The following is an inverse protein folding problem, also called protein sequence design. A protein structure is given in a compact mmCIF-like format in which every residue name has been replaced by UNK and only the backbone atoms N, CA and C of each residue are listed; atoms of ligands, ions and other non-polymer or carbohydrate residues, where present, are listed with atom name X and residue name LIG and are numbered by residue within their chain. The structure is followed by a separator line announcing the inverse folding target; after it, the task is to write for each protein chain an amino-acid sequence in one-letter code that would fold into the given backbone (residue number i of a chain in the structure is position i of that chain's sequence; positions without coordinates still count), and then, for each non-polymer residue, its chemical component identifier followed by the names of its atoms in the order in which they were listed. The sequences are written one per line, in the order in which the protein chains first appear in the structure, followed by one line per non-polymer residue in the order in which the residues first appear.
data_IF_319356290336
#
_entry.id   IF_319356290336
#
_cell.length_a   1.000
_cell.length_b   1.000
_cell.length_c   1.000
_cell.angle_alpha   90.00
_cell.angle_beta   90.00
_cell.angle_gamma   90.00
#
_symmetry.space_group_name_H-M   'P 1'
#
loop_
_entity.id
_entity.type
_entity.pdbx_description
1 polymer ?
#
# COMPACT_ATOMS: atom_id res chain seq x y z
N UNK A 1 4.28 14.99 -16.46
CA UNK A 1 5.54 13.97 -16.50
C UNK A 1 5.74 13.45 -15.34
N UNK A 2 6.27 13.87 -13.77
CA UNK A 2 6.43 12.87 -13.12
C UNK A 2 4.92 12.33 -11.95
N UNK A 3 3.76 12.95 -11.68
CA UNK A 3 2.70 12.49 -11.54
C UNK A 3 2.69 13.36 -10.26
N UNK A 4 3.61 14.12 -9.58
CA UNK A 4 3.73 14.71 -8.45
C UNK A 4 2.42 15.31 -8.27
N UNK A 5 2.02 15.51 -7.17
CA UNK A 5 0.86 16.58 -6.83
C UNK A 5 1.28 18.02 -6.64
N UNK A 6 0.59 19.12 -6.78
CA UNK A 6 1.20 20.36 -6.85
C UNK A 6 1.83 20.97 -5.79
N UNK A 7 0.85 20.01 -4.33
CA UNK A 7 1.34 20.74 -3.07
C UNK A 7 2.87 20.05 -2.79
N UNK A 8 2.95 19.05 -3.14
CA UNK A 8 4.43 18.37 -2.53
C UNK A 8 5.66 19.35 -3.69
N UNK A 9 5.00 20.23 -4.44
CA UNK A 9 5.87 21.06 -5.30
C UNK A 9 5.89 22.34 -4.77
N UNK A 10 5.83 23.07 -3.70
CA UNK A 10 5.55 23.45 -2.89
C UNK A 10 4.42 25.22 -2.93
N UNK A 11 3.72 24.61 -3.54
CA UNK A 11 2.18 25.20 -3.93
C UNK A 11 1.17 25.14 -2.92
N UNK A 12 1.94 25.73 -1.91
CA UNK A 12 1.11 25.84 -0.52
C UNK A 12 -0.28 26.65 -0.32
N UNK A 13 -1.09 27.50 -1.07
CA UNK A 13 -1.58 28.75 -0.59
C UNK A 13 -2.95 28.11 0.22
N UNK A 14 -3.38 27.27 0.54
CA UNK A 14 -4.44 27.20 1.49
C UNK A 14 -4.81 25.48 1.73
N UNK A 15 -3.67 25.29 2.72
CA UNK A 15 -4.03 23.43 2.98
C UNK A 15 -3.91 24.00 4.74
N UNK A 16 -5.11 23.32 5.18
CA UNK A 16 -5.45 22.71 6.74
C UNK A 16 -4.70 20.86 6.90
N UNK A 17 -4.81 20.47 7.74
CA UNK A 17 -3.72 19.76 8.27
C UNK A 17 -4.56 18.04 7.94
N UNK A 18 -5.90 18.41 7.92
CA UNK A 18 -6.71 17.28 7.45
C UNK A 18 -6.55 16.96 5.99
N UNK A 19 -6.69 17.73 5.00
CA UNK A 19 -6.15 17.92 3.71
C UNK A 19 -4.71 16.83 3.55
N UNK A 20 -3.43 17.35 4.11
CA UNK A 20 -2.25 16.85 3.89
C UNK A 20 -2.53 15.71 4.20
N UNK A 21 -3.10 14.82 4.73
CA UNK A 21 -3.00 13.35 4.94
C UNK A 21 -3.34 12.73 3.68
N UNK A 22 -4.79 13.29 3.05
CA UNK A 22 -5.59 12.73 2.21
C UNK A 22 -4.43 12.74 0.99
N UNK A 23 -4.14 14.06 0.84
CA UNK A 23 -3.42 14.18 -0.08
C UNK A 23 -1.80 13.48 -0.33
N UNK A 24 -1.19 13.35 0.94
CA UNK A 24 -0.22 11.92 0.98
C UNK A 24 -0.62 10.97 0.19
N UNK A 25 -1.96 10.56 0.58
CA UNK A 25 -2.39 9.25 0.63
C UNK A 25 -2.25 9.30 -1.37
N UNK A 26 -3.22 10.21 -2.04
CA UNK A 26 -3.34 10.40 -3.07
C UNK A 26 -2.01 10.21 -4.09
N UNK A 27 -0.82 10.97 -3.28
CA UNK A 27 0.54 10.79 -3.61
C UNK A 27 0.86 9.48 -3.75
N UNK A 28 1.03 8.46 -2.89
CA UNK A 28 1.21 7.35 -2.72
C UNK A 28 0.78 6.62 -3.75
N UNK A 29 -0.70 6.72 -3.79
CA UNK A 29 -1.42 5.64 -4.76
C UNK A 29 -1.22 5.89 -5.75
N UNK A 30 -1.48 7.50 -6.58
CA UNK A 30 -1.63 7.52 -8.18
C UNK A 30 0.16 8.01 -8.59
N UNK A 31 1.44 8.18 -7.77
CA UNK A 31 2.51 8.34 -8.11
C UNK A 31 3.09 6.74 -7.89
N UNK A 32 3.81 6.61 -6.83
CA UNK A 32 4.19 5.50 -5.86
C UNK A 32 3.73 4.30 -6.72
N UNK A 33 2.73 3.75 -6.45
CA UNK A 33 2.27 2.33 -6.72
C UNK A 33 2.72 2.44 -8.34
N UNK A 34 2.76 3.28 -9.24
CA UNK A 34 2.81 2.12 -10.75
C UNK A 34 4.69 2.45 -11.01
N UNK A 35 5.40 3.10 -9.99
CA UNK A 35 6.56 2.77 -10.66
C UNK A 35 7.08 1.56 -9.56
N UNK A 36 7.00 1.65 -8.30
CA UNK A 36 6.49 0.06 -7.14
C UNK A 36 6.64 -0.91 -8.44
N UNK A 37 5.56 -0.59 -8.49
CA UNK A 37 4.92 -2.51 -9.54
C UNK A 37 6.02 -2.08 -10.69
N UNK A 38 6.71 -1.29 -11.59
CA UNK A 38 7.23 -1.14 -12.13
C UNK A 38 8.63 -1.92 -12.04
N UNK A 39 9.21 -1.65 -10.77
CA UNK A 39 10.11 -2.30 -10.33
C UNK A 39 10.16 -3.88 -9.99
N UNK A 40 9.17 -3.95 -9.37
CA UNK A 40 8.80 -5.45 -8.81
C UNK A 40 8.65 -6.43 -9.96
N UNK A 41 7.83 -6.19 -11.56
CA UNK A 41 8.04 -6.40 -12.64
C UNK A 41 9.15 -6.32 -13.37
N UNK A 42 10.36 -5.82 -12.75
CA UNK A 42 11.88 -5.83 -13.51
C UNK A 42 12.40 -6.78 -12.84
N UNK A 43 12.17 -7.11 -11.24
CA UNK A 43 12.55 -7.76 -10.39
C UNK A 43 12.35 -9.07 -10.95
N UNK A 44 10.94 -9.87 -11.43
CA UNK A 44 10.28 -10.91 -11.76
C UNK A 44 11.42 -11.31 -13.31
N UNK A 45 11.39 -10.13 -14.01
CA UNK A 45 11.80 -10.72 -15.34
C UNK A 45 13.46 -10.49 -14.99
N UNK A 46 13.97 -9.94 -14.29
CA UNK A 46 15.67 -9.85 -14.49
C UNK A 46 16.52 -10.37 -13.41
N UNK A 47 15.45 -10.86 -12.44
CA UNK A 47 16.52 -11.62 -11.39
C UNK A 47 16.05 -13.13 -10.68
N UNK A 48 14.60 -13.01 -11.45
CA UNK A 48 13.87 -14.96 -10.68
C UNK A 48 13.67 -15.46 -12.36
N UNK A 49 14.65 -16.54 -12.02
CA UNK A 49 14.49 -17.54 -13.14
C UNK A 49 13.18 -18.16 -13.75
N UNK A 50 12.54 -17.92 -15.02
CA UNK A 50 11.42 -18.35 -15.29
C UNK A 50 10.82 -19.76 -14.37
N UNK A 51 11.57 -20.73 -14.54
CA UNK A 51 11.09 -22.00 -13.75
C UNK A 51 10.63 -21.73 -12.39
N UNK A 52 10.92 -20.37 -11.73
CA UNK A 52 11.16 -20.30 -10.50
C UNK A 52 10.05 -18.80 -10.05
N UNK A 53 9.18 -18.72 -11.16
CA UNK A 53 8.70 -17.34 -10.96
C UNK A 53 7.67 -17.14 -10.24
N UNK A 54 7.06 -18.82 -10.53
CA UNK A 54 5.70 -19.41 -9.72
C UNK A 54 5.60 -19.28 -8.25
N UNK A 55 7.33 -19.46 -7.90
CA UNK A 55 7.11 -19.97 -6.59
C UNK A 55 7.75 -18.53 -5.91
N UNK A 56 8.42 -18.18 -5.93
CA UNK A 56 8.96 -16.21 -5.86
C UNK A 56 8.49 -15.27 -6.60
N UNK A 57 8.64 -14.10 -5.83
CA UNK A 57 7.90 -12.89 -6.14
C UNK A 57 8.58 -11.60 -5.02
N UNK A 58 8.10 -10.46 -5.55
CA UNK A 58 8.97 -9.40 -5.18
C UNK A 58 7.79 -8.49 -4.83
N UNK A 59 7.45 -8.19 -3.66
CA UNK A 59 6.62 -6.89 -3.91
C UNK A 59 6.64 -5.34 -2.65
N UNK A 60 6.77 -4.60 -3.06
CA UNK A 60 6.67 -3.73 -2.13
C UNK A 60 5.72 -3.68 -1.02
N UNK A 61 6.06 -3.49 0.00
CA UNK A 61 5.14 -3.24 1.16
C UNK A 61 4.92 -1.66 1.14
N UNK A 62 3.67 -1.43 0.17
CA UNK A 62 3.23 -0.31 0.02
C UNK A 62 1.87 0.32 1.27
N UNK A 63 1.56 -0.87 1.92
CA UNK A 63 1.08 -0.96 3.14
C UNK A 63 1.46 0.07 4.18
N UNK A 64 3.17 0.01 4.17
CA UNK A 64 3.67 0.87 4.94
C UNK A 64 3.34 2.08 4.76
N UNK A 65 3.54 2.86 3.65
CA UNK A 65 3.16 4.33 3.57
C UNK A 65 1.42 4.49 3.71
N UNK A 66 0.74 3.72 3.86
CA UNK A 66 -0.89 3.67 4.32
C UNK A 66 -0.50 3.42 5.50
N UNK A 67 0.50 3.15 6.39
CA UNK A 67 1.14 3.06 7.98
C UNK A 67 0.84 4.02 8.31
N UNK A 68 0.68 5.35 7.67
CA UNK A 68 0.31 6.59 8.23
C UNK A 68 -1.19 6.83 8.95
N UNK A 69 -1.87 5.57 8.62
CA UNK A 69 -3.19 5.70 9.41
C UNK A 69 -3.62 4.17 9.63
N UNK A 70 -2.83 3.68 10.91
CA UNK A 70 -3.10 2.22 10.98
C UNK A 70 -4.70 2.21 11.81
N UNK A 71 -4.62 3.38 12.46
CA UNK A 71 -6.01 3.30 12.87
C UNK A 71 -7.51 2.76 12.36
N UNK A 72 -7.40 3.66 11.23
CA UNK A 72 -8.82 3.50 10.26
C UNK A 72 -8.37 2.43 9.85
N UNK A 73 -7.13 1.18 9.79
CA UNK A 73 -7.05 0.43 8.74
C UNK A 73 -7.14 -0.72 9.94
N UNK A 74 -6.87 -0.76 11.15
CA UNK A 74 -7.51 -1.50 12.12
C UNK A 74 -8.98 -1.68 12.23
N UNK A 75 -9.50 -0.20 12.25
CA UNK A 75 -11.17 -0.40 12.27
C UNK A 75 -11.53 -0.71 11.20
N UNK A 76 -11.33 -0.92 9.84
CA UNK A 76 -11.54 -1.35 9.17
C UNK A 76 -11.29 -3.04 8.57
N UNK A 77 -10.67 -3.60 9.37
CA UNK A 77 -10.84 -4.97 9.56
C UNK A 77 -11.39 -5.45 10.96
N UNK A 78 -11.71 -4.48 11.85
CA UNK A 78 -12.78 -4.97 13.27
C UNK A 78 -13.91 -4.68 12.56
N UNK A 79 -14.37 -4.21 11.52
CA UNK A 79 -15.75 -4.01 10.62
C UNK A 79 -16.01 -5.17 10.25
N UNK A 80 -14.99 -5.58 9.52
CA UNK A 80 -14.81 -6.91 8.60
C UNK A 80 -15.22 -8.20 9.35
N UNK A 81 -14.33 -8.25 10.18
CA UNK A 81 -14.34 -9.09 11.01
C UNK A 81 -15.91 -9.02 12.04
N UNK A 82 -16.69 -8.01 12.54
CA UNK A 82 -17.89 -7.95 13.54
C UNK A 82 -18.84 -8.33 11.91
N UNK A 83 -19.07 -7.92 10.41
CA UNK A 83 -19.88 -8.60 10.13
C UNK A 83 -19.83 -9.63 9.44
N UNK A 84 -18.86 -10.36 9.83
CA UNK A 84 -18.55 -11.87 9.04
C UNK A 84 -18.09 -11.89 7.89
N UNK A 85 -17.73 -11.25 6.95
CA UNK A 85 -17.35 -11.04 5.86
C UNK A 85 -15.96 -11.31 5.77
N UNK A 86 -14.79 -10.89 7.06
CA UNK A 86 -13.28 -11.18 7.27
C UNK A 86 -13.25 -11.92 8.42
N UNK A 87 -12.31 -12.99 8.28
CA UNK A 87 -11.75 -13.86 9.48
C UNK A 87 -10.20 -13.32 9.68
N UNK A 88 -10.00 -13.15 10.94
CA UNK A 88 -9.10 -12.79 11.64
C UNK A 88 -7.91 -13.04 10.89
N UNK A 89 -7.54 -14.53 10.30
CA UNK A 89 -6.67 -14.82 9.68
C UNK A 89 -6.22 -14.02 7.76
N UNK A 90 -7.50 -13.80 7.44
CA UNK A 90 -7.61 -12.84 6.44
C UNK A 90 -6.99 -11.10 6.58
N UNK A 91 -7.27 -10.85 8.02
CA UNK A 91 -6.40 -9.62 8.35
C UNK A 91 -5.19 -9.73 8.29
N UNK A 92 -4.73 -10.99 8.64
CA UNK A 92 -3.42 -11.33 8.74
C UNK A 92 -2.74 -11.19 7.58
N UNK A 93 -2.85 -12.18 7.19
CA UNK A 93 -2.44 -12.79 5.33
C UNK A 93 -2.32 -10.71 4.75
N UNK A 94 -3.70 -9.97 5.09
CA UNK A 94 -3.79 -8.78 4.31
C UNK A 94 -2.58 -7.85 5.46
N UNK A 95 -1.74 -8.34 6.27
CA UNK A 95 -0.79 -7.42 6.98
C UNK A 95 0.42 -8.08 7.22
N UNK A 96 0.42 -9.44 5.96
CA UNK A 96 1.71 -10.18 5.30
C UNK A 96 2.92 -11.08 7.06
N UNK A 97 1.41 -11.35 7.97
CA UNK A 97 1.54 -12.41 9.31
C UNK A 97 1.59 -13.26 8.93
N UNK A 98 2.31 -14.17 9.69
CA UNK A 98 1.58 -16.04 10.07
C UNK A 98 0.48 -16.16 10.65
N UNK A 99 -0.55 -17.19 9.89
CA UNK A 99 -2.07 -17.37 10.55
C UNK A 99 -1.93 -17.50 12.19
N UNK A 100 -3.02 -17.25 12.64
CA UNK A 100 -2.74 -17.91 14.31
C UNK A 100 -4.13 -18.99 14.13
N UNK A 101 -3.62 -19.82 15.10
CA UNK A 101 -4.44 -20.79 15.73
C UNK A 101 -6.02 -20.48 16.29
#
# INVERSE_FOLDING_TARGET
LYRVPPHLAGMLEKMTLNNIEHMGMSFVSYSLVPYMTRIESRIKVGLIKPSEQNKYYAKFNAGALIRGDLKTRYESYAIGINWGFLCPNDARELEDMDPRE
#
